data_IF_488484986796
#
_entry.id   IF_488484986796
#
_cell.length_a   1.000
_cell.length_b   1.000
_cell.length_c   1.000
_cell.angle_alpha   90.00
_cell.angle_beta   90.00
_cell.angle_gamma   90.00
#
_symmetry.space_group_name_H-M   'P 1'
#
loop_
_entity.id
_entity.type
_entity.pdbx_description
1 polymer ?
#
# COMPACT_ATOMS: atom_id res chain seq x y z
N UNK A 1 -12.53 -10.46 -13.88
CA UNK A 1 -12.25 -9.19 -14.27
C UNK A 1 -11.66 -8.13 -13.26
N UNK A 2 -10.94 -7.47 -12.86
CA UNK A 2 -10.70 -6.60 -12.05
C UNK A 2 -11.80 -5.04 -12.09
N UNK A 3 -11.91 -5.05 -13.50
CA UNK A 3 -12.97 -3.48 -14.07
C UNK A 3 -14.64 -3.91 -13.84
N UNK A 4 -14.86 -5.20 -13.53
CA UNK A 4 -15.85 -6.05 -12.90
C UNK A 4 -16.32 -6.22 -11.91
N UNK A 5 -15.16 -6.15 -10.86
CA UNK A 5 -14.80 -5.71 -9.31
C UNK A 5 -15.57 -5.26 -8.86
N UNK A 6 -16.42 -4.72 -7.85
CA UNK A 6 -16.74 -4.00 -7.16
C UNK A 6 -15.67 -2.58 -6.53
N UNK A 7 -16.28 -1.68 -6.39
CA UNK A 7 -15.35 -0.69 -5.72
C UNK A 7 -14.52 -0.71 -4.55
N UNK A 8 -14.90 -1.88 -3.50
CA UNK A 8 -14.81 -2.06 -2.35
C UNK A 8 -13.50 -3.28 -2.60
N UNK A 9 -13.44 -3.40 -3.84
CA UNK A 9 -12.02 -4.34 -4.58
C UNK A 9 -11.41 -3.58 -5.16
N UNK A 10 -11.76 -2.58 -6.43
CA UNK A 10 -11.00 -1.91 -7.31
C UNK A 10 -9.97 -1.12 -6.42
N UNK A 11 -10.25 -0.35 -5.38
CA UNK A 11 -9.90 0.68 -4.16
C UNK A 11 -8.86 0.51 -3.68
N UNK A 12 -9.10 -0.37 -2.98
CA UNK A 12 -7.71 -1.37 -2.45
C UNK A 12 -6.81 -2.21 -3.19
N UNK A 13 -7.18 -2.95 -4.20
CA UNK A 13 -6.15 -3.21 -5.72
C UNK A 13 -5.59 -2.51 -6.18
N UNK A 14 -5.90 -1.05 -5.74
CA UNK A 14 -5.31 0.14 -6.41
C UNK A 14 -4.43 0.14 -5.91
N UNK A 15 -4.50 0.81 -4.70
CA UNK A 15 -3.79 1.24 -3.73
C UNK A 15 -2.57 0.22 -3.46
N UNK A 16 -2.87 -1.17 -3.23
CA UNK A 16 -1.53 -1.75 -3.32
C UNK A 16 -0.53 -1.87 -4.17
N UNK A 17 -1.35 -1.77 -5.71
CA UNK A 17 -1.03 -1.77 -6.76
C UNK A 17 0.18 -0.31 -6.67
N UNK A 18 -0.35 0.50 -6.92
CA UNK A 18 0.11 1.62 -6.81
C UNK A 18 1.33 1.55 -6.45
N UNK A 19 1.34 1.24 -4.51
CA UNK A 19 2.14 1.45 -3.37
C UNK A 19 3.41 0.45 -3.85
N UNK A 20 3.12 -0.67 -4.61
CA UNK A 20 4.21 -1.28 -5.03
C UNK A 20 5.23 -0.84 -6.24
N UNK A 21 3.96 -0.74 -7.24
CA UNK A 21 4.93 0.46 -8.39
C UNK A 21 5.94 1.52 -8.13
N UNK A 22 4.93 2.17 -7.22
CA UNK A 22 6.23 3.56 -6.79
C UNK A 22 7.34 3.29 -5.84
N UNK A 23 7.27 2.01 -5.03
CA UNK A 23 8.99 1.33 -4.68
C UNK A 23 9.37 0.38 -5.11
N UNK A 24 8.92 0.50 -6.60
CA UNK A 24 9.32 -0.71 -7.61
C UNK A 24 10.67 0.75 -8.04
N UNK A 25 9.50 1.96 -8.58
CA UNK A 25 9.73 2.73 -9.60
C UNK A 25 11.19 3.41 -8.74
N UNK A 26 11.22 3.73 -7.19
CA UNK A 26 12.45 4.18 -6.35
C UNK A 26 13.80 2.93 -6.65
N UNK A 27 13.52 1.80 -6.72
CA UNK A 27 14.49 0.94 -7.05
C UNK A 27 15.22 0.68 -8.35
N UNK A 28 14.20 1.15 -9.01
CA UNK A 28 14.91 1.16 -10.42
C UNK A 28 15.26 2.47 -10.97
N UNK A 29 15.51 3.20 -9.93
CA UNK A 29 15.88 4.52 -10.74
C UNK A 29 17.09 5.09 -9.33
N UNK A 30 16.60 4.87 -8.36
CA UNK A 30 17.63 5.34 -6.94
C UNK A 30 18.70 4.19 -6.63
N UNK A 31 18.24 2.60 -6.83
CA UNK A 31 18.62 1.70 -6.28
C UNK A 31 18.65 1.06 -4.92
N UNK A 32 17.49 2.37 -4.43
CA UNK A 32 17.19 1.54 -2.46
C UNK A 32 15.50 2.69 -3.20
N UNK A 33 14.63 2.67 -1.64
CA UNK A 33 13.76 3.15 -1.61
C UNK A 33 13.45 4.35 -0.68
N UNK A 34 13.17 5.32 -1.02
CA UNK A 34 13.56 6.72 0.50
C UNK A 34 11.92 6.59 1.00
N UNK A 35 12.57 6.79 2.46
CA UNK A 35 11.86 6.55 3.55
C UNK A 35 12.52 8.14 4.16
N UNK A 36 10.86 8.35 4.71
CA UNK A 36 10.62 10.16 4.51
C UNK A 36 9.61 10.37 6.04
N UNK A 37 8.91 9.68 6.33
CA UNK A 37 7.90 9.30 7.58
C UNK A 37 8.19 8.79 8.77
N UNK A 38 8.07 9.50 9.92
CA UNK A 38 9.11 9.70 11.21
C UNK A 38 7.52 9.58 12.27
N UNK A 39 7.22 8.46 12.95
CA UNK A 39 6.26 9.11 13.72
C UNK A 39 7.09 9.13 15.63
N UNK A 40 6.46 10.32 16.20
CA UNK A 40 7.07 10.31 16.97
C UNK A 40 6.67 9.57 18.58
N UNK A 41 6.62 9.30 19.49
CA UNK A 41 7.98 8.32 19.68
C UNK A 41 6.98 7.19 19.69
N UNK A 42 6.80 6.21 18.74
CA UNK A 42 6.65 4.86 19.01
C UNK A 42 7.56 3.75 18.81
N UNK A 43 8.51 3.54 19.60
CA UNK A 43 9.68 2.48 19.55
C UNK A 43 8.85 1.23 18.78
N UNK A 44 10.00 0.68 17.85
CA UNK A 44 10.26 -0.19 16.82
C UNK A 44 9.38 0.60 16.02
N UNK A 45 8.62 1.32 15.51
CA UNK A 45 8.08 1.29 14.73
C UNK A 45 9.35 2.24 13.60
N UNK A 46 9.10 1.50 12.27
CA UNK A 46 10.18 1.52 11.11
C UNK A 46 9.38 2.95 10.42
N UNK A 47 11.04 3.84 9.93
CA UNK A 47 10.55 5.29 9.45
C UNK A 47 9.89 4.29 8.00
N UNK A 48 9.05 4.93 7.03
CA UNK A 48 8.38 4.76 5.81
C UNK A 48 8.07 5.51 5.04
N UNK A 49 7.44 5.35 3.97
CA UNK A 49 7.33 6.16 2.90
C UNK A 49 5.05 5.91 2.63
N UNK A 50 4.99 7.25 1.83
CA UNK A 50 3.65 7.12 1.28
C UNK A 50 2.78 5.63 0.44
N UNK A 51 3.95 5.14 -0.72
CA UNK A 51 3.90 3.64 -0.85
C UNK A 51 3.43 2.69 -0.18
N UNK A 52 4.76 2.86 1.12
CA UNK A 52 4.04 1.28 2.06
C UNK A 52 2.73 2.15 3.07
N UNK A 53 2.46 3.18 2.91
CA UNK A 53 1.15 3.38 3.72
C UNK A 53 0.05 3.25 2.69
N UNK A 54 -0.08 3.11 1.51
CA UNK A 54 -1.15 2.75 0.17
C UNK A 54 -0.95 1.65 0.47
N UNK A 55 0.19 0.48 0.57
CA UNK A 55 0.41 -0.79 0.39
C UNK A 55 -0.23 -0.86 1.93
N UNK A 56 -0.32 -0.70 2.66
CA UNK A 56 -0.37 -1.07 4.31
C UNK A 56 -2.04 -1.04 4.21
N UNK A 57 -2.56 0.12 4.16
CA UNK A 57 -3.89 0.75 4.43
C UNK A 57 -4.86 -0.31 2.64
N UNK A 58 -4.45 -0.26 1.34
CA UNK A 58 -5.19 -1.03 0.65
C UNK A 58 -4.79 -2.85 1.05
N UNK A 59 -3.70 -3.22 1.40
CA UNK A 59 -4.15 -4.46 2.22
C UNK A 59 -4.91 -4.53 3.12
N UNK A 60 -5.40 -3.65 4.08
CA UNK A 60 -6.17 -4.10 5.27
C UNK A 60 -7.11 -3.86 4.50
N UNK A 61 -7.87 -3.03 3.49
CA UNK A 61 -9.12 -2.60 3.17
C UNK A 61 -9.64 -3.54 2.15
N UNK A 62 -8.68 -4.51 1.52
CA UNK A 62 -8.82 -5.43 0.57
C UNK A 62 -9.03 -6.72 1.12
N UNK A 63 -8.44 -6.90 2.49
CA UNK A 63 -8.77 -8.27 3.37
C UNK A 63 -9.87 -8.11 3.56
N UNK A 64 -10.39 -7.09 4.49
CA UNK A 64 -11.69 -6.49 5.13
C UNK A 64 -12.92 -6.83 3.75
N UNK A 65 -12.77 -6.23 2.79
CA UNK A 65 -13.97 -6.57 1.12
C UNK A 65 -13.50 -8.30 0.95
N UNK A 66 -12.87 -8.72 1.38
CA UNK A 66 -12.62 -9.97 1.07
C UNK A 66 -13.86 -10.63 2.09
N UNK A 67 -13.06 -10.28 3.33
CA UNK A 67 -14.14 -11.34 4.82
C UNK A 67 -15.68 -10.93 4.65
N UNK A 68 -16.28 -9.55 3.96
CA UNK A 68 -17.17 -9.54 3.78
C UNK A 68 -17.53 -9.92 2.51
N UNK A 69 -17.43 -10.18 1.73
CA UNK A 69 -18.32 -11.02 0.89
C UNK A 69 -18.24 -12.54 1.31
N UNK A 70 -19.59 -12.95 0.93
CA UNK A 70 -19.97 -14.14 1.72
C UNK A 70 -19.40 -15.44 1.05
#
# INVERSE_FOLDING_TARGET
DLLAAPLSTRIPAGLVAGGAAGNLIDRARLGFVADFVTLPPLPFFQVFNVADSAITVGGVLLAFALLRRP
#
